data_IF_000536241495
#
_entry.id   IF_000536241495
#
_cell.length_a   1.000
_cell.length_b   1.000
_cell.length_c   1.000
_cell.angle_alpha   90.00
_cell.angle_beta   90.00
_cell.angle_gamma   90.00
#
_symmetry.space_group_name_H-M   'P 1'
#
loop_
_entity.id
_entity.type
_entity.pdbx_description
1 polymer ?
#
# COMPACT_ATOMS: atom_id res chain seq x y z
N UNK A 1 -3.12 -6.80 -53.83
CA UNK A 1 -3.67 -5.89 -53.09
C UNK A 1 -4.36 -6.48 -52.01
N UNK A 2 -5.02 -7.75 -52.14
CA UNK A 2 -6.19 -8.06 -50.58
C UNK A 2 -4.86 -8.50 -49.64
N UNK A 3 -4.19 -8.92 -50.08
CA UNK A 3 -2.73 -9.24 -48.88
C UNK A 3 -2.03 -8.87 -48.02
N UNK A 4 -1.75 -7.44 -48.65
CA UNK A 4 -0.95 -6.64 -48.46
C UNK A 4 -2.04 -5.23 -47.89
N UNK A 5 -2.91 -5.82 -47.57
CA UNK A 5 -4.03 -5.02 -46.70
C UNK A 5 -4.35 -5.42 -45.29
N UNK A 6 -4.17 -6.66 -45.31
CA UNK A 6 -4.06 -8.09 -44.09
C UNK A 6 -2.84 -7.94 -43.12
N UNK A 7 -1.76 -7.76 -43.67
CA UNK A 7 -0.58 -7.37 -43.07
C UNK A 7 -0.42 -5.91 -42.43
N UNK A 8 -1.37 -4.83 -43.13
CA UNK A 8 -1.08 -3.65 -42.50
C UNK A 8 -1.70 -3.22 -41.05
N UNK A 9 -3.30 -4.40 -40.97
CA UNK A 9 -4.15 -4.66 -40.37
C UNK A 9 -3.36 -5.85 -39.19
N UNK A 10 -2.47 -6.61 -39.14
CA UNK A 10 -1.92 -7.38 -38.34
C UNK A 10 -0.69 -6.14 -37.60
N UNK A 11 -0.31 -5.33 -38.27
CA UNK A 11 0.97 -4.44 -37.46
C UNK A 11 0.39 -3.58 -36.34
N UNK A 12 -0.85 -3.15 -36.41
CA UNK A 12 -1.89 -2.22 -35.83
C UNK A 12 -2.05 -2.91 -34.30
N UNK A 13 -2.28 -4.13 -34.35
CA UNK A 13 -2.11 -4.75 -32.79
C UNK A 13 -1.39 -4.48 -31.90
N UNK A 14 -0.35 -4.53 -32.51
CA UNK A 14 0.81 -4.38 -31.72
C UNK A 14 1.47 -3.23 -30.68
N UNK A 15 0.15 -2.34 -30.83
CA UNK A 15 0.59 -1.25 -30.01
C UNK A 15 0.12 -1.59 -28.78
N UNK A 16 1.20 -2.01 -28.09
CA UNK A 16 1.09 -2.31 -26.52
C UNK A 16 1.39 -1.08 -26.03
N UNK A 17 0.43 -0.21 -25.57
CA UNK A 17 1.30 1.04 -24.57
C UNK A 17 1.86 0.73 -23.52
N UNK A 18 3.19 0.70 -23.92
CA UNK A 18 4.09 0.82 -22.92
C UNK A 18 3.67 1.44 -21.89
N UNK A 19 3.63 1.31 -20.52
CA UNK A 19 3.55 2.36 -19.85
C UNK A 19 5.11 3.13 -19.20
N UNK A 20 4.93 4.34 -19.10
CA UNK A 20 6.41 4.72 -18.59
C UNK A 20 6.35 5.01 -17.31
N UNK A 21 7.88 5.09 -16.78
CA UNK A 21 7.94 4.88 -15.46
C UNK A 21 9.27 5.87 -14.93
N UNK A 22 9.14 6.51 -14.00
CA UNK A 22 10.42 7.16 -13.83
C UNK A 22 10.42 6.88 -12.10
N UNK A 23 11.43 7.24 -11.88
CA UNK A 23 12.40 7.18 -10.43
C UNK A 23 12.17 8.03 -9.75
N UNK A 24 11.35 8.46 -8.47
CA UNK A 24 11.14 9.63 -7.64
C UNK A 24 12.42 9.56 -6.77
N UNK A 25 13.16 10.28 -6.28
CA UNK A 25 14.02 10.39 -5.15
C UNK A 25 13.33 11.33 -4.25
N UNK A 26 13.32 10.61 -3.02
CA UNK A 26 13.21 11.78 -1.86
C UNK A 26 14.24 11.77 -0.73
N UNK A 27 15.32 11.43 -1.06
CA UNK A 27 16.68 12.19 -0.58
C UNK A 27 17.21 11.16 0.64
N UNK A 28 16.70 10.08 1.26
CA UNK A 28 16.94 9.01 1.74
C UNK A 28 16.53 7.30 1.47
N UNK A 29 15.87 7.64 0.39
CA UNK A 29 15.54 6.68 -0.66
C UNK A 29 14.59 7.32 -2.08
N UNK A 30 14.96 5.71 -2.97
CA UNK A 30 14.05 6.38 -4.05
C UNK A 30 13.39 4.89 -4.43
N UNK A 31 12.47 5.61 -5.23
CA UNK A 31 11.51 4.68 -6.21
C UNK A 31 10.90 4.95 -7.39
N UNK A 32 10.51 3.81 -7.83
CA UNK A 32 10.33 3.87 -9.58
C UNK A 32 8.43 3.69 -9.68
N UNK A 33 8.56 4.34 -10.17
CA UNK A 33 6.57 4.87 -10.07
C UNK A 33 5.88 4.99 -11.41
N UNK A 34 4.85 5.02 -11.74
CA UNK A 34 3.82 5.43 -13.05
C UNK A 34 4.70 6.80 -13.63
N UNK A 35 4.83 7.14 -14.77
CA UNK A 35 5.04 8.65 -14.99
C UNK A 35 4.04 9.42 -14.63
N UNK A 36 2.74 8.89 -14.42
CA UNK A 36 1.95 9.97 -14.20
C UNK A 36 1.74 10.02 -12.76
N UNK A 37 2.54 9.54 -11.54
CA UNK A 37 2.51 9.80 -10.48
C UNK A 37 3.40 10.84 -10.17
N UNK A 38 2.98 11.60 -8.77
CA UNK A 38 3.56 13.11 -8.38
C UNK A 38 4.02 12.81 -7.32
N UNK A 39 5.64 13.38 -6.40
CA UNK A 39 5.75 13.38 -5.63
C UNK A 39 4.94 14.86 -4.49
N UNK A 40 4.73 14.77 -3.53
CA UNK A 40 4.43 15.69 -2.53
C UNK A 40 5.07 15.60 -1.24
N UNK A 41 5.25 16.73 -0.80
CA UNK A 41 6.46 16.84 0.74
C UNK A 41 5.49 17.05 1.58
N UNK A 42 5.47 16.71 2.65
CA UNK A 42 5.19 16.69 3.79
C UNK A 42 5.54 17.34 5.04
N UNK A 43 5.04 17.79 6.09
CA UNK A 43 6.14 18.51 7.28
C UNK A 43 5.59 17.37 7.99
N UNK A 44 6.39 16.65 9.08
CA UNK A 44 6.73 16.49 9.99
C UNK A 44 7.12 16.55 11.44
N UNK A 45 7.29 16.33 12.89
CA UNK A 45 7.53 16.56 13.87
C UNK A 45 8.96 16.05 14.02
N UNK A 46 8.84 14.85 14.27
CA UNK A 46 10.33 13.90 14.57
C UNK A 46 10.55 12.55 13.58
N UNK A 47 9.68 12.90 12.35
CA UNK A 47 9.75 11.89 11.01
C UNK A 47 9.58 12.61 9.97
N UNK A 48 10.66 11.98 9.19
CA UNK A 48 10.42 12.18 7.30
C UNK A 48 9.53 11.57 6.76
N UNK A 49 8.52 12.74 6.51
CA UNK A 49 7.23 11.92 5.99
C UNK A 49 6.80 12.73 4.37
N UNK A 50 6.10 12.45 3.57
CA UNK A 50 5.55 12.53 2.31
C UNK A 50 4.78 11.44 1.68
N UNK A 51 4.75 11.61 0.30
CA UNK A 51 4.07 10.63 -0.47
C UNK A 51 4.30 10.93 -2.05
N UNK A 52 3.24 10.31 -2.78
CA UNK A 52 2.94 10.18 -4.25
C UNK A 52 1.37 10.37 -4.07
N UNK A 53 1.04 11.40 -5.10
CA UNK A 53 -0.47 11.53 -5.44
C UNK A 53 -0.28 10.58 -6.60
N UNK A 54 -1.25 9.79 -6.83
CA UNK A 54 -1.50 8.88 -7.89
C UNK A 54 -2.64 9.45 -9.08
N UNK A 55 -2.41 9.02 -9.91
CA UNK A 55 -3.05 9.98 -11.31
C UNK A 55 -4.98 9.68 -10.87
N UNK A 56 -5.10 9.09 -9.91
CA UNK A 56 -6.92 9.24 -9.16
C UNK A 56 -6.57 9.64 -8.43
N UNK A 57 -6.10 10.46 -7.82
CA UNK A 57 -5.41 11.64 -6.74
C UNK A 57 -5.67 10.65 -5.50
N UNK A 58 -5.48 9.52 -5.51
CA UNK A 58 -5.23 9.01 -4.43
C UNK A 58 -3.64 9.27 -3.35
N UNK A 59 -3.47 9.52 -2.10
CA UNK A 59 -2.16 9.44 -1.80
C UNK A 59 -1.55 8.16 -0.92
N UNK A 60 -0.26 8.16 -1.46
CA UNK A 60 0.48 7.07 -0.95
C UNK A 60 1.88 7.67 0.15
N UNK A 61 1.26 7.58 1.74
CA UNK A 61 2.13 8.48 2.61
C UNK A 61 3.00 7.53 2.86
N UNK A 62 4.46 7.89 3.18
CA UNK A 62 5.60 7.43 3.81
C UNK A 62 5.67 7.88 5.40
N UNK A 63 5.94 7.22 6.15
CA UNK A 63 6.49 7.59 7.12
C UNK A 63 7.99 7.03 7.88
N UNK A 64 9.17 7.75 7.74
CA UNK A 64 10.35 7.09 7.93
C UNK A 64 11.12 7.92 8.96
N UNK A 65 11.28 7.29 10.30
CA UNK A 65 11.48 7.82 11.46
C UNK A 65 11.27 6.36 12.77
N UNK A 66 11.55 6.82 13.51
CA UNK A 66 11.17 6.15 15.05
C UNK A 66 10.03 5.40 15.22
N UNK A 67 9.51 6.27 14.81
CA UNK A 67 7.55 6.45 15.46
C UNK A 67 6.91 5.67 14.04
N UNK A 68 7.41 5.55 12.91
CA UNK A 68 7.08 4.76 11.97
C UNK A 68 6.09 3.54 12.53
N UNK A 69 4.65 3.29 12.45
CA UNK A 69 3.82 2.63 12.49
C UNK A 69 3.80 1.46 11.57
N UNK A 70 3.66 0.39 11.86
CA UNK A 70 3.26 -0.93 11.76
C UNK A 70 1.58 -1.05 11.46
N UNK A 71 0.95 -0.55 10.32
CA UNK A 71 -0.58 -1.02 9.87
C UNK A 71 -1.37 -2.46 10.58
N UNK A 72 0.14 -3.45 10.79
CA UNK A 72 -0.64 -4.70 10.73
C UNK A 72 -1.00 -4.81 12.20
N UNK A 73 -0.63 -3.73 13.18
CA UNK A 73 -0.76 -3.71 14.57
C UNK A 73 -1.93 -3.15 14.81
N UNK A 74 -2.98 -2.86 13.65
CA UNK A 74 -4.31 -2.07 13.62
C UNK A 74 -5.52 -3.36 12.92
N UNK A 75 -4.68 -4.29 12.72
CA UNK A 75 -5.81 -5.76 11.70
C UNK A 75 -6.55 -5.83 12.95
N UNK A 76 -7.86 -5.15 12.89
CA UNK A 76 -9.31 -5.44 13.73
C UNK A 76 -9.59 -6.42 13.03
N UNK A 77 -10.78 -7.40 13.16
CA UNK A 77 -11.64 -8.02 12.68
C UNK A 77 -12.64 -7.28 12.17
N UNK A 78 -13.42 -7.47 11.16
CA UNK A 78 -14.84 -6.73 10.31
C UNK A 78 -16.00 -7.29 10.46
N UNK A 79 -16.22 -7.46 12.10
CA UNK A 79 -17.37 -7.51 12.80
C UNK A 79 -17.49 -6.18 13.90
N UNK A 80 -18.62 -6.03 13.36
CA UNK A 80 -19.22 -5.07 13.99
C UNK A 80 -20.95 -4.97 14.72
N UNK A 81 -21.22 -4.18 15.95
CA UNK A 81 -22.48 -3.96 16.40
C UNK A 81 -22.67 -2.79 15.52
N UNK A 82 -24.01 -2.17 16.41
CA UNK A 82 -24.46 -1.09 15.66
C UNK A 82 -23.29 0.20 16.61
N UNK A 83 -22.82 0.16 17.56
CA UNK A 83 -21.72 1.21 17.99
C UNK A 83 -20.53 1.08 16.79
N UNK A 84 -19.88 0.06 16.43
CA UNK A 84 -18.98 -0.16 15.52
C UNK A 84 -19.09 0.45 13.93
N UNK A 85 -20.62 -0.08 13.76
CA UNK A 85 -21.33 0.50 12.33
C UNK A 85 -21.14 1.82 12.31
N UNK A 86 -21.87 2.22 13.55
CA UNK A 86 -21.91 3.91 13.51
C UNK A 86 -20.55 4.70 13.39
N UNK A 87 -19.03 4.47 13.68
CA UNK A 87 -18.41 4.67 13.43
C UNK A 87 -17.40 4.62 12.01
N UNK A 88 -17.89 4.05 11.57
CA UNK A 88 -17.49 3.55 9.70
C UNK A 88 -17.77 5.03 9.09
N UNK A 89 -16.65 5.51 8.34
CA UNK A 89 -16.71 6.32 7.07
C UNK A 89 -17.86 6.19 5.77
N UNK A 90 -17.87 7.53 5.50
CA UNK A 90 -19.26 7.18 4.43
C UNK A 90 -18.49 6.18 3.37
N UNK A 91 -16.88 6.26 2.96
CA UNK A 91 -16.33 5.26 1.72
C UNK A 91 -16.26 4.39 2.36
N UNK A 92 -15.88 3.75 3.92
CA UNK A 92 -16.41 2.55 4.25
C UNK A 92 -17.69 1.72 4.58
N UNK A 93 -18.89 2.72 4.36
CA UNK A 93 -19.98 2.02 4.76
C UNK A 93 -20.60 1.70 2.86
N UNK A 94 -19.89 2.73 2.00
CA UNK A 94 -20.05 1.81 0.83
C UNK A 94 -19.48 0.73 0.18
N UNK A 95 -18.18 0.48 0.72
CA UNK A 95 -17.43 -0.36 0.64
C UNK A 95 -17.65 -1.75 1.25
N UNK A 96 -18.75 -1.45 2.59
CA UNK A 96 -18.81 -2.95 3.62
C UNK A 96 -19.39 -3.97 2.94
N UNK A 97 -20.52 -3.67 1.72
CA UNK A 97 -21.73 -4.64 1.21
C UNK A 97 -20.63 -5.61 0.59
N UNK A 98 -19.52 -5.30 -0.47
CA UNK A 98 -18.65 -5.91 -1.09
C UNK A 98 -17.16 -7.08 -0.25
N UNK A 99 -17.08 -6.74 1.23
CA UNK A 99 -16.36 -6.97 1.95
C UNK A 99 -16.94 -8.27 2.70
N UNK A 100 -15.74 -9.23 3.14
CA UNK A 100 -16.60 -10.45 4.17
C UNK A 100 -16.33 -9.87 5.49
N UNK A 101 -17.53 -9.83 6.24
CA UNK A 101 -17.69 -9.16 7.43
C UNK A 101 -18.69 -9.87 8.22
N UNK A 102 -19.38 -9.41 9.30
CA UNK A 102 -20.36 -10.02 10.31
C UNK A 102 -21.29 -8.94 10.83
N UNK A 103 -22.06 -8.72 11.22
CA UNK A 103 -23.21 -7.61 11.97
C UNK A 103 -23.78 -8.62 12.89
N UNK A 104 -23.68 -8.12 14.54
CA UNK A 104 -24.60 -8.83 15.57
C UNK A 104 -24.96 -7.70 16.35
N UNK A 105 -25.84 -8.07 17.06
CA UNK A 105 -26.75 -7.69 18.06
C UNK A 105 -25.26 -7.32 18.93
N UNK A 106 -24.67 -8.25 19.32
CA UNK A 106 -23.68 -8.12 20.29
C UNK A 106 -22.20 -8.86 20.19
N UNK A 107 -20.83 -8.28 20.61
CA UNK A 107 -19.94 -9.08 19.84
C UNK A 107 -19.38 -9.68 21.16
N UNK A 108 -19.60 -11.02 20.93
CA UNK A 108 -19.54 -12.00 21.82
C UNK A 108 -17.99 -12.62 21.72
N UNK A 109 -17.86 -13.19 22.81
CA UNK A 109 -16.30 -14.43 22.82
C UNK A 109 -16.56 -15.94 21.53
N UNK A 110 -17.76 -15.76 21.26
CA UNK A 110 -18.00 -17.13 20.50
C UNK A 110 -17.97 -16.94 18.46
N UNK A 111 -17.33 -15.80 18.71
CA UNK A 111 -17.31 -15.27 17.14
C UNK A 111 -15.61 -15.66 16.60
N UNK A 112 -15.48 -16.35 15.51
CA UNK A 112 -14.29 -16.71 15.21
C UNK A 112 -13.69 -15.56 14.28
N UNK A 113 -12.80 -14.58 14.79
CA UNK A 113 -12.51 -13.05 14.57
C UNK A 113 -11.92 -13.53 13.20
N UNK A 114 -11.13 -14.63 13.24
CA UNK A 114 -9.64 -15.21 12.18
C UNK A 114 -10.14 -14.95 10.82
N UNK A 115 -11.21 -15.51 10.77
CA UNK A 115 -12.42 -15.14 9.66
C UNK A 115 -12.53 -13.74 8.86
N UNK A 116 -12.82 -13.03 9.57
CA UNK A 116 -13.28 -11.48 9.54
C UNK A 116 -11.91 -10.42 9.42
N UNK A 117 -10.61 -10.78 9.87
CA UNK A 117 -9.12 -10.04 9.67
C UNK A 117 -9.28 -9.49 8.20
N UNK A 118 -9.43 -7.98 8.62
CA UNK A 118 -9.26 -7.36 7.28
C UNK A 118 -7.39 -7.39 6.86
N UNK A 119 -7.10 -7.48 7.13
CA UNK A 119 -5.12 -7.75 5.93
C UNK A 119 -4.77 -9.36 6.04
N UNK A 120 -4.06 -9.55 5.21
CA UNK A 120 -2.75 -10.43 5.08
C UNK A 120 -1.50 -9.75 5.01
N UNK A 121 -0.61 -10.68 5.15
CA UNK A 121 0.76 -10.12 5.27
C UNK A 121 1.58 -11.15 4.61
N UNK A 122 2.60 -10.64 3.67
CA UNK A 122 3.28 -11.58 3.26
C UNK A 122 5.11 -10.59 3.74
N UNK A 123 6.08 -11.42 3.84
CA UNK A 123 7.30 -11.02 3.72
C UNK A 123 7.88 -11.30 2.70
N UNK A 124 9.00 -10.17 2.13
CA UNK A 124 9.70 -9.98 1.57
C UNK A 124 11.19 -9.63 1.30
N UNK A 125 12.23 -9.33 0.80
CA UNK A 125 13.43 -8.51 1.31
C UNK A 125 13.55 -7.65 0.11
N UNK A 126 13.65 -6.44 0.73
CA UNK A 126 13.22 -5.17 -0.64
C UNK A 126 14.48 -4.22 -0.12
N UNK A 127 15.30 -4.04 -1.26
CA UNK A 127 16.59 -3.94 -1.32
C UNK A 127 17.40 -4.87 -0.53
N UNK A 128 17.79 -4.27 0.85
CA UNK A 128 18.80 -5.38 1.43
C UNK A 128 17.53 -5.51 3.07
N UNK A 129 16.79 -5.04 3.20
CA UNK A 129 15.57 -5.37 4.59
C UNK A 129 14.64 -6.10 4.16
N UNK A 130 14.69 -7.03 5.65
CA UNK A 130 13.42 -7.46 5.94
C UNK A 130 12.13 -6.81 5.98
N UNK A 131 11.49 -6.82 4.97
CA UNK A 131 9.97 -6.17 4.80
C UNK A 131 8.80 -6.72 4.89
N UNK A 132 8.08 -6.51 5.60
CA UNK A 132 6.33 -6.88 5.32
C UNK A 132 5.53 -6.44 4.54
N UNK A 133 5.02 -7.39 3.86
CA UNK A 133 3.92 -6.24 2.67
C UNK A 133 2.53 -6.59 3.28
N UNK A 134 1.61 -5.76 3.08
CA UNK A 134 0.41 -5.62 3.98
C UNK A 134 -0.56 -5.51 2.76
N UNK A 135 -1.46 -6.31 2.76
CA UNK A 135 -2.90 -5.82 1.82
C UNK A 135 -4.04 -6.13 2.20
N UNK A 136 -5.01 -5.37 2.32
CA UNK A 136 -6.61 -5.86 2.64
C UNK A 136 -6.81 -6.92 1.99
N UNK A 137 -7.71 -8.11 3.11
CA UNK A 137 -8.29 -9.56 1.55
C UNK A 137 -9.04 -8.73 1.73
N UNK A 138 -10.00 -8.29 1.57
CA UNK A 138 -10.80 -7.52 0.77
C UNK A 138 -11.01 -6.50 0.00
N UNK A 139 -10.95 -6.89 -1.22
CA UNK A 139 -10.27 -5.62 -2.35
C UNK A 139 -11.21 -3.76 -2.30
N UNK A 140 -10.21 -2.98 -2.24
CA UNK A 140 -10.34 -2.12 -2.18
C UNK A 140 -10.88 -1.56 -0.93
N UNK A 141 -10.77 -2.06 0.54
CA UNK A 141 -11.35 -1.83 1.77
C UNK A 141 -9.96 -1.98 2.66
N UNK A 142 -9.46 -1.07 3.17
CA UNK A 142 -8.38 -0.92 4.12
C UNK A 142 -7.02 -0.58 3.21
N UNK A 143 -6.11 -0.47 4.23
CA UNK A 143 -4.76 -0.14 3.71
C UNK A 143 -3.77 -1.35 2.95
N UNK A 144 -3.09 -0.84 2.17
CA UNK A 144 -1.95 -1.71 1.05
C UNK A 144 -0.61 -0.69 1.52
N UNK A 145 0.42 -1.74 1.81
CA UNK A 145 1.89 -0.84 2.29
C UNK A 145 2.43 -2.00 2.05
N UNK A 146 3.93 -1.29 2.93
CA UNK A 146 5.02 -1.72 3.32
C UNK A 146 5.68 -1.36 4.33
N UNK A 147 6.34 -2.48 5.55
CA UNK A 147 6.98 -1.62 7.15
C UNK A 147 8.27 -2.66 6.63
N UNK A 148 9.40 -1.67 7.19
CA UNK A 148 10.57 -2.08 7.75
C UNK A 148 10.58 -2.03 9.08
N UNK A 149 11.05 -3.03 10.18
CA UNK A 149 10.94 -2.72 11.27
C UNK A 149 12.68 -2.03 11.82
N UNK A 150 13.41 -2.14 10.79
CA UNK A 150 14.74 -1.79 11.08
C UNK A 150 14.99 -1.48 10.07
N UNK A 151 15.67 -0.13 9.62
CA UNK A 151 16.82 0.01 8.39
C UNK A 151 18.18 0.57 9.42
N UNK A 152 18.00 0.87 10.34
CA UNK A 152 19.41 1.24 11.07
C UNK A 152 19.08 1.22 12.51
N UNK A 153 20.03 0.54 13.38
CA UNK A 153 19.75 0.85 15.25
C UNK A 153 20.01 -0.82 15.53
N UNK A 154 20.44 -0.68 17.03
CA UNK A 154 20.45 -1.49 17.69
C UNK A 154 19.16 -2.34 17.99
N UNK A 155 18.91 -3.68 18.68
CA UNK A 155 18.10 -4.30 19.44
C UNK A 155 17.32 -3.90 20.19
N UNK A 156 17.22 -2.61 20.26
CA UNK A 156 16.64 -1.56 21.37
C UNK A 156 15.73 -1.03 20.44
N UNK A 157 14.18 -0.79 20.37
CA UNK A 157 13.18 -0.44 19.80
C UNK A 157 13.26 1.10 19.83
N UNK A 158 13.97 1.93 20.32
CA UNK A 158 13.86 3.15 20.67
C UNK A 158 15.15 3.79 19.43
N UNK A 159 16.11 2.65 19.12
CA UNK A 159 17.14 3.16 18.44
C UNK A 159 16.76 3.15 17.36
N UNK A 160 15.82 2.21 16.73
CA UNK A 160 15.25 1.34 14.99
C UNK A 160 14.93 3.19 14.61
N UNK A 161 15.46 3.21 13.20
CA UNK A 161 15.13 3.88 12.46
C UNK A 161 13.83 2.85 11.38
N UNK A 162 12.93 3.13 11.29
CA UNK A 162 11.78 2.44 10.84
C UNK A 162 11.13 2.86 9.81
N UNK A 163 10.31 2.13 8.89
CA UNK A 163 10.02 2.88 7.40
C UNK A 163 8.36 2.19 7.19
N UNK A 164 7.62 3.15 7.19
CA UNK A 164 6.01 2.72 6.37
C UNK A 164 5.41 3.49 5.24
N UNK A 165 5.08 2.53 3.77
CA UNK A 165 4.75 3.14 3.11
C UNK A 165 3.40 2.84 2.65
N UNK A 166 2.21 3.52 2.80
CA UNK A 166 0.82 3.01 2.62
C UNK A 166 0.49 4.02 1.89
N UNK A 167 -1.02 3.13 1.25
CA UNK A 167 -2.29 3.96 0.43
C UNK A 167 -3.29 3.25 1.49
N UNK A 168 -4.43 4.00 1.27
CA UNK A 168 -5.56 3.55 1.83
C UNK A 168 -6.74 3.31 0.75
N UNK A 169 -8.10 2.59 0.64
CA UNK A 169 -8.87 1.99 -0.52
C UNK A 169 -8.56 2.10 -1.72
N UNK A 170 -7.29 1.90 -2.07
CA UNK A 170 -6.87 1.95 -3.37
C UNK A 170 -7.48 0.86 -4.61
N UNK A 171 -7.91 1.55 -5.90
CA UNK A 171 -8.56 0.48 -6.73
C UNK A 171 -7.57 -0.20 -7.26
N UNK A 172 -7.79 -1.08 -7.96
CA UNK A 172 -7.04 -2.86 -8.40
C UNK A 172 -5.79 -2.12 -8.87
N UNK A 173 -5.85 -1.29 -10.32
CA UNK A 173 -4.60 -0.82 -11.04
C UNK A 173 -4.11 -0.33 -9.60
N UNK A 174 -4.35 0.80 -9.12
CA UNK A 174 -3.49 1.43 -8.47
C UNK A 174 -2.67 0.58 -7.49
N UNK A 175 -3.21 -0.13 -6.40
CA UNK A 175 -2.66 -1.26 -5.79
C UNK A 175 -1.84 -1.83 -6.40
N UNK A 176 -2.11 -2.88 -7.39
CA UNK A 176 -1.44 -3.35 -7.86
C UNK A 176 0.16 -2.47 -8.66
N UNK A 177 0.04 -1.40 -9.12
CA UNK A 177 1.48 -0.88 -9.98
C UNK A 177 2.03 -0.27 -8.56
N UNK A 178 0.95 -0.07 -7.46
CA UNK A 178 1.82 0.43 -6.03
C UNK A 178 2.69 -0.34 -5.46
N UNK A 179 2.25 -2.22 -5.48
CA UNK A 179 2.58 -2.81 -4.99
C UNK A 179 3.95 -3.30 -5.69
N UNK A 180 3.88 -2.77 -7.37
CA UNK A 180 5.19 -3.29 -7.62
C UNK A 180 6.41 -1.92 -7.61
N UNK A 181 5.74 -1.00 -7.67
CA UNK A 181 6.94 0.31 -7.07
C UNK A 181 7.56 0.09 -5.99
N UNK A 182 7.07 -0.60 -4.95
CA UNK A 182 7.47 -0.61 -3.28
C UNK A 182 8.35 -1.91 -3.56
N UNK A 183 8.55 -2.77 -4.52
CA UNK A 183 9.66 -4.06 -4.75
C UNK A 183 11.04 -2.94 -5.27
N UNK A 184 11.12 -1.40 -6.23
CA UNK A 184 11.53 -1.15 -6.57
C UNK A 184 12.29 0.06 -5.47
N UNK A 185 11.94 0.42 -4.57
CA UNK A 185 12.53 0.89 -3.33
C UNK A 185 14.63 0.70 -2.96
N UNK A 186 14.99 1.40 -3.07
CA UNK A 186 16.76 2.01 -2.94
C UNK A 186 16.81 2.75 -1.78
N UNK A 187 17.39 2.22 -0.63
CA UNK A 187 17.76 3.15 0.76
C UNK A 187 18.81 3.67 0.39
N UNK A 188 19.31 4.62 0.26
CA UNK A 188 20.53 5.48 -0.01
C UNK A 188 21.97 5.32 0.84
N UNK A 189 21.47 5.04 2.17
CA UNK A 189 22.42 4.80 3.16
C UNK A 189 22.87 3.98 3.73
N UNK A 190 21.96 2.57 3.61
CA UNK A 190 21.74 1.82 4.76
C UNK A 190 22.29 0.30 4.33
N UNK A 191 22.11 0.33 2.78
CA UNK A 191 22.64 -1.49 2.10
C UNK A 191 23.71 -0.76 1.23
N UNK A 192 24.64 -1.52 2.42
CA UNK A 192 26.76 -1.27 1.62
C UNK A 192 27.27 -2.08 2.48
#
# INVERSE_FOLDING_TARGET
>A
MRKTLSILILLLIFSCTQREYKTIDFGQFEITVPENWNKYEAKGIDSYVGGIITETNDTLDFDFGMYSGDLSRSDFPMVYDSLGLAELTEKELELLPKTKHLIVDTITGDIDFKEYLQYQFEYDTIDCFQAKIITPRNKGFGGTGIYIDSLTGTKRNFDKIKFGFYGFYLNDKVQAEFLKALKTLKFKKYCG
#
